data_IF_875136465887
#
_entry.id   IF_875136465887
#
_cell.length_a   1.000
_cell.length_b   1.000
_cell.length_c   1.000
_cell.angle_alpha   90.00
_cell.angle_beta   90.00
_cell.angle_gamma   90.00
#
_symmetry.space_group_name_H-M   'P 1'
#
loop_
_entity.id
_entity.type
_entity.pdbx_description
1 polymer ?
#
# COMPACT_ATOMS: atom_id res chain seq x y z
N UNK A 1 -23.29 70.82 -16.70
CA UNK A 1 -24.26 70.47 -17.40
C UNK A 1 -23.42 68.89 -17.11
N UNK A 2 -24.35 68.03 -17.45
CA UNK A 2 -24.49 66.62 -17.51
C UNK A 2 -22.85 66.32 -17.82
N UNK A 3 -23.56 64.44 -17.03
CA UNK A 3 -22.99 63.49 -18.06
C UNK A 3 -23.09 62.14 -17.04
N UNK A 4 -23.66 61.84 -16.02
CA UNK A 4 -24.93 60.31 -16.60
C UNK A 4 -23.87 59.39 -16.92
N UNK A 5 -23.65 58.24 -15.60
CA UNK A 5 -23.44 56.63 -15.52
C UNK A 5 -23.23 56.11 -16.94
N UNK A 6 -22.37 55.22 -17.39
CA UNK A 6 -22.90 54.49 -18.25
C UNK A 6 -21.05 53.07 -17.53
N UNK A 7 -21.74 52.30 -17.52
CA UNK A 7 -21.11 50.80 -16.76
C UNK A 7 -20.40 49.98 -18.12
N UNK A 8 -19.03 49.74 -17.48
CA UNK A 8 -18.23 49.07 -18.65
C UNK A 8 -18.86 48.00 -18.71
N UNK A 9 -19.09 47.58 -19.48
CA UNK A 9 -19.55 46.22 -20.63
C UNK A 9 -18.31 45.17 -20.64
N UNK A 10 -19.24 43.95 -20.42
CA UNK A 10 -18.58 42.69 -20.05
C UNK A 10 -18.24 42.53 -21.69
N UNK A 11 -18.27 42.35 -22.70
CA UNK A 11 -18.09 41.76 -23.86
C UNK A 11 -16.75 42.35 -24.79
N UNK A 12 -15.40 42.47 -24.53
CA UNK A 12 -14.50 42.53 -25.44
C UNK A 12 -13.04 42.15 -24.76
N UNK A 13 -12.78 41.11 -24.52
CA UNK A 13 -11.71 40.27 -24.11
C UNK A 13 -11.19 39.15 -25.01
N UNK A 14 -11.78 38.69 -25.63
CA UNK A 14 -11.66 37.42 -26.57
C UNK A 14 -11.19 37.69 -27.45
N UNK A 15 -10.03 38.26 -27.72
CA UNK A 15 -9.34 38.72 -28.84
C UNK A 15 -7.91 39.67 -28.42
N UNK A 16 -6.64 38.96 -28.94
CA UNK A 16 -5.67 39.73 -28.15
C UNK A 16 -4.92 38.67 -27.32
N UNK A 17 -4.59 37.27 -27.26
CA UNK A 17 -3.48 36.79 -26.71
C UNK A 17 -2.88 35.60 -27.34
N UNK A 18 -3.05 36.03 -28.90
CA UNK A 18 -2.19 34.66 -29.85
C UNK A 18 -0.88 35.18 -29.34
N UNK A 19 0.02 34.41 -28.43
CA UNK A 19 1.22 34.31 -28.50
C UNK A 19 1.87 33.70 -27.12
N UNK A 20 1.44 32.36 -26.55
CA UNK A 20 1.84 31.57 -25.54
C UNK A 20 2.11 30.04 -26.15
N UNK A 21 3.14 29.74 -26.64
CA UNK A 21 3.28 28.02 -26.93
C UNK A 21 3.98 27.65 -25.61
N UNK A 22 3.60 26.94 -25.05
CA UNK A 22 4.37 26.00 -24.61
C UNK A 22 4.55 24.93 -25.49
N UNK A 23 6.09 24.46 -25.39
CA UNK A 23 6.48 22.82 -26.07
C UNK A 23 5.97 21.92 -25.47
N UNK A 24 6.49 20.84 -25.95
CA UNK A 24 5.76 19.66 -25.27
C UNK A 24 6.34 19.23 -24.20
N UNK A 25 6.03 19.75 -23.15
CA UNK A 25 6.24 19.12 -21.38
C UNK A 25 5.81 17.25 -21.66
N UNK A 26 6.59 17.13 -20.72
CA UNK A 26 5.38 15.97 -20.06
C UNK A 26 4.24 16.11 -19.47
N UNK A 27 3.21 16.00 -20.35
CA UNK A 27 1.87 15.77 -20.13
C UNK A 27 1.36 15.13 -19.50
N UNK A 28 1.33 14.26 -18.22
CA UNK A 28 0.53 13.12 -17.31
C UNK A 28 -0.40 12.73 -18.48
N UNK A 29 -0.11 12.08 -19.10
CA UNK A 29 -0.99 11.00 -19.56
C UNK A 29 -1.94 10.91 -18.38
N UNK A 30 -2.89 11.37 -18.09
CA UNK A 30 -4.29 10.35 -17.78
C UNK A 30 -5.17 9.99 -19.20
N UNK A 31 -4.47 8.58 -19.38
CA UNK A 31 -5.11 7.93 -20.47
C UNK A 31 -4.72 6.33 -20.45
N UNK A 32 -4.89 6.00 -19.26
CA UNK A 32 -5.20 4.56 -18.51
C UNK A 32 -6.36 4.84 -17.71
N UNK A 33 -7.44 4.37 -17.67
CA UNK A 33 -8.58 3.83 -17.05
C UNK A 33 -8.16 2.36 -16.75
N UNK A 34 -6.72 1.90 -16.30
CA UNK A 34 -6.38 0.64 -15.67
C UNK A 34 -7.82 -0.16 -15.61
N UNK A 35 -7.67 -1.97 -15.68
CA UNK A 35 -8.66 -2.39 -15.48
C UNK A 35 -8.72 -2.31 -13.47
N UNK A 36 -10.33 -1.36 -13.90
CA UNK A 36 -10.82 -0.89 -12.17
C UNK A 36 -10.78 -1.82 -10.97
N UNK A 37 -10.35 -3.23 -11.35
CA UNK A 37 -10.37 -4.57 -10.59
C UNK A 37 -8.88 -4.83 -10.29
N UNK A 38 -8.79 -5.35 -8.73
CA UNK A 38 -7.57 -5.47 -8.45
C UNK A 38 -7.29 -6.77 -8.84
N UNK A 39 -5.52 -6.65 -9.30
CA UNK A 39 -4.79 -8.06 -9.70
C UNK A 39 -4.50 -8.98 -8.50
N UNK A 40 -4.11 -10.45 -8.98
CA UNK A 40 -3.48 -11.53 -7.82
C UNK A 40 -2.46 -10.83 -7.64
N UNK A 41 -1.37 -9.86 -8.26
CA UNK A 41 -0.32 -9.20 -7.94
C UNK A 41 -0.52 -8.33 -6.78
N UNK A 42 -1.61 -7.65 -6.61
CA UNK A 42 -1.57 -6.43 -5.99
C UNK A 42 -2.22 -7.01 -4.63
N UNK A 43 -3.35 -7.91 -4.17
CA UNK A 43 -3.46 -8.78 -3.61
C UNK A 43 -2.40 -9.90 -2.65
N UNK A 44 -1.06 -10.02 -2.97
CA UNK A 44 -0.19 -10.61 -2.81
C UNK A 44 1.27 -9.17 -1.95
N UNK A 45 1.05 -8.31 -2.87
CA UNK A 45 1.53 -6.81 -2.28
C UNK A 45 1.00 -6.57 -0.93
N UNK A 46 -0.53 -6.75 -0.68
CA UNK A 46 -1.18 -6.21 0.45
C UNK A 46 -0.46 -6.85 1.33
N UNK A 47 -1.08 -8.63 1.15
CA UNK A 47 -0.43 -9.48 2.31
C UNK A 47 1.08 -9.27 2.99
N UNK A 48 1.97 -8.99 1.30
CA UNK A 48 3.02 -8.33 2.28
C UNK A 48 3.48 -7.53 2.97
N UNK A 49 2.75 -6.48 2.73
CA UNK A 49 2.45 -5.39 3.28
C UNK A 49 2.11 -5.33 4.69
N UNK A 50 0.88 -6.02 4.56
CA UNK A 50 0.31 -6.26 5.93
C UNK A 50 1.36 -6.78 7.23
N UNK A 51 2.13 -8.21 6.83
CA UNK A 51 2.87 -8.29 7.08
C UNK A 51 4.32 -7.81 7.62
N UNK A 52 5.06 -7.01 6.56
CA UNK A 52 6.03 -5.45 7.03
C UNK A 52 5.49 -5.12 8.52
N UNK A 53 4.25 -4.46 8.64
CA UNK A 53 3.59 -3.70 9.38
C UNK A 53 3.62 -4.06 10.70
N UNK A 54 3.03 -5.52 10.55
CA UNK A 54 2.92 -6.33 11.79
C UNK A 54 4.16 -6.48 12.73
N UNK A 55 5.29 -6.88 11.47
CA UNK A 55 6.32 -7.13 12.42
C UNK A 55 7.30 -5.70 12.97
N UNK A 56 6.89 -4.15 11.75
CA UNK A 56 7.35 -3.25 12.61
C UNK A 56 6.83 -2.59 13.84
N UNK A 57 5.24 -3.54 14.19
CA UNK A 57 4.62 -3.11 15.20
C UNK A 57 3.63 -1.03 14.89
N UNK A 58 3.29 -1.32 13.38
CA UNK A 58 2.41 -0.32 12.61
C UNK A 58 1.15 -0.33 13.45
N UNK A 59 0.66 -1.36 14.21
CA UNK A 59 -1.04 -1.88 14.42
C UNK A 59 -0.26 -2.11 15.76
N UNK A 60 -1.44 -1.08 16.78
CA UNK A 60 -1.54 -1.46 18.36
C UNK A 60 -2.39 -2.74 18.46
N UNK A 61 -1.63 -3.75 20.14
CA UNK A 61 -2.57 -5.01 20.18
C UNK A 61 -4.33 -5.21 20.05
N UNK A 62 -4.75 -3.86 20.01
CA UNK A 62 -6.27 -3.68 20.22
C UNK A 62 -6.94 -4.45 18.50
N UNK A 63 -6.11 -4.27 17.37
CA UNK A 63 -6.39 -4.04 16.22
C UNK A 63 -5.55 -5.36 15.11
N UNK A 64 -4.56 -5.59 16.21
CA UNK A 64 -3.78 -6.92 15.65
C UNK A 64 -4.82 -8.21 15.44
N UNK A 65 -5.75 -8.66 16.71
CA UNK A 65 -6.03 -9.72 15.98
C UNK A 65 -6.99 -9.62 14.91
N UNK A 66 -7.86 -8.19 14.59
CA UNK A 66 -8.55 -8.03 13.50
C UNK A 66 -7.57 -8.30 12.32
N UNK A 67 -6.60 -7.39 11.98
CA UNK A 67 -5.59 -7.34 10.90
C UNK A 67 -5.16 -8.78 10.52
N UNK A 68 -4.77 -9.59 11.68
CA UNK A 68 -4.23 -11.12 11.27
C UNK A 68 -4.95 -11.82 11.03
N UNK A 69 -6.68 -11.93 11.31
CA UNK A 69 -7.82 -12.19 10.88
C UNK A 69 -7.94 -11.85 9.29
N UNK A 70 -7.35 -10.92 8.58
CA UNK A 70 -8.25 -10.35 7.59
C UNK A 70 -6.50 -11.13 6.40
N UNK A 71 -5.58 -11.13 7.13
CA UNK A 71 -4.10 -11.47 6.86
C UNK A 71 -4.61 -12.60 6.10
N UNK A 72 -4.91 -13.84 7.34
CA UNK A 72 -4.77 -15.07 7.33
C UNK A 72 -6.09 -15.13 6.11
N UNK A 73 -7.11 -14.76 5.87
CA UNK A 73 -8.05 -15.37 5.03
C UNK A 73 -7.82 -14.90 3.41
N UNK A 74 -7.07 -13.58 3.60
CA UNK A 74 -6.10 -13.10 2.28
C UNK A 74 -5.57 -14.51 1.48
N UNK A 75 -4.42 -14.82 2.39
CA UNK A 75 -3.87 -15.89 2.47
C UNK A 75 -4.44 -17.00 2.04
N UNK A 76 -5.35 -17.25 2.37
CA UNK A 76 -6.27 -18.19 2.06
C UNK A 76 -6.74 -18.26 0.70
N UNK A 77 -7.66 -17.16 0.12
CA UNK A 77 -7.79 -17.10 -0.58
C UNK A 77 -6.91 -16.96 -2.18
N UNK A 78 -5.66 -16.54 -1.61
CA UNK A 78 -4.93 -16.43 -2.94
C UNK A 78 -4.06 -17.65 -2.80
N UNK A 79 -3.86 -19.01 -1.27
CA UNK A 79 -3.41 -19.97 -1.55
C UNK A 79 -4.83 -21.22 -2.80
N UNK A 80 -5.97 -20.38 -2.41
CA UNK A 80 -6.84 -21.42 -3.50
C UNK A 80 -7.47 -20.96 -4.91
N UNK A 81 -6.63 -20.33 -5.12
CA UNK A 81 -6.53 -19.75 -6.38
C UNK A 81 -5.28 -20.98 -7.66
N UNK A 82 -5.95 -20.76 -8.41
CA UNK A 82 -4.57 -21.77 -9.46
C UNK A 82 -3.29 -21.48 -9.48
N UNK A 83 -2.80 -21.95 -9.00
CA UNK A 83 -1.18 -21.63 -8.70
C UNK A 83 -0.88 -21.45 -10.45
N UNK A 84 0.07 -20.55 -10.77
CA UNK A 84 0.10 -20.63 -12.66
C UNK A 84 1.53 -21.75 -12.47
N UNK A 85 1.50 -22.50 -13.26
CA UNK A 85 2.42 -23.89 -13.01
C UNK A 85 4.12 -23.00 -13.08
N UNK A 86 4.50 -23.29 -11.27
CA UNK A 86 5.76 -23.28 -11.26
C UNK A 86 6.62 -22.21 -10.59
N UNK A 87 5.82 -22.45 -9.19
CA UNK A 87 6.81 -22.09 -7.75
C UNK A 87 6.87 -23.10 -6.94
N UNK A 88 8.01 -23.60 -6.23
CA UNK A 88 7.32 -24.49 -5.21
C UNK A 88 7.62 -23.88 -3.37
N UNK A 89 6.80 -24.76 -3.23
CA UNK A 89 5.63 -24.01 -1.75
C UNK A 89 6.94 -24.05 -0.69
N UNK A 90 7.77 -22.67 -0.37
CA UNK A 90 8.86 -22.35 0.76
C UNK A 90 8.01 -21.71 1.56
N UNK A 91 7.16 -22.20 2.61
CA UNK A 91 6.88 -21.76 3.81
C UNK A 91 6.06 -22.54 4.70
N UNK A 92 6.71 -24.18 4.87
CA UNK A 92 6.80 -24.45 5.74
C UNK A 92 8.41 -24.91 6.65
N UNK A 93 8.33 -24.74 8.11
CA UNK A 93 9.31 -24.52 8.80
C UNK A 93 9.74 -22.91 8.84
N UNK A 94 9.31 -22.10 10.25
CA UNK A 94 9.97 -21.77 11.34
C UNK A 94 9.68 -22.67 12.57
N UNK A 95 10.39 -23.63 12.86
CA UNK A 95 11.08 -23.73 14.40
C UNK A 95 10.77 -23.01 15.43
N UNK A 96 9.63 -23.02 16.04
CA UNK A 96 10.08 -22.28 17.04
C UNK A 96 11.46 -22.66 18.45
N UNK A 97 12.39 -21.73 18.10
CA UNK A 97 13.67 -22.13 19.48
C UNK A 97 12.87 -21.89 20.48
N UNK A 98 12.87 -23.09 20.75
CA UNK A 98 12.56 -23.31 22.60
C UNK A 98 14.16 -22.41 22.78
N UNK A 99 14.15 -21.46 23.81
CA UNK A 99 15.18 -20.76 24.90
C UNK A 99 15.54 -21.82 25.26
N UNK A 100 16.93 -22.14 26.01
CA UNK A 100 17.57 -23.20 26.75
C UNK A 100 17.55 -22.51 27.76
N UNK A 101 16.18 -22.87 29.10
CA UNK A 101 17.05 -22.27 30.80
C UNK A 101 18.53 -22.82 30.69
N UNK A 102 19.28 -22.30 30.60
CA UNK A 102 20.75 -22.17 30.88
C UNK A 102 20.60 -21.72 32.63
N UNK A 103 20.23 -22.34 33.18
CA UNK A 103 20.62 -22.66 35.01
C UNK A 103 21.27 -23.55 35.59
N UNK A 104 22.68 -23.29 35.34
CA UNK A 104 23.11 -24.82 36.74
C UNK A 104 23.31 -24.16 37.83
N UNK A 105 22.31 -24.95 38.44
CA UNK A 105 22.12 -25.16 39.88
C UNK A 105 23.35 -25.68 40.60
N UNK A 106 24.31 -24.50 41.21
CA UNK A 106 25.44 -25.01 42.13
C UNK A 106 25.16 -25.50 42.84
N UNK A 107 24.53 -26.86 43.47
CA UNK A 107 24.79 -27.41 44.63
C UNK A 107 25.77 -27.96 44.84
N UNK A 108 26.12 -27.98 46.35
CA UNK A 108 26.65 -29.24 46.75
C UNK A 108 28.04 -29.98 46.64
N UNK A 109 29.11 -29.17 47.46
CA UNK A 109 30.03 -29.96 48.66
C UNK A 109 30.41 -31.45 48.00
N UNK A 110 31.64 -31.31 47.80
CA UNK A 110 32.70 -32.74 48.08
C UNK A 110 33.59 -32.28 48.76
N UNK A 111 34.60 -31.34 50.10
CA UNK A 111 35.28 -31.86 50.18
C UNK A 111 35.41 -32.00 51.98
#
# INVERSE_FOLDING_TARGET
MNEEAKTPDLEEAKKELSSIQPGPGPQPDVGATAPSGLSVGDLQNIAMIIDLCTRRGAFKAEELSTVGGVFNKLKTFLDSLPKPEGEPDKTKDAPATKMPDNAPKSEGENK
#
